data_IF_578046264590
#
_entry.id   IF_578046264590
#
_cell.length_a   1.000
_cell.length_b   1.000
_cell.length_c   1.000
_cell.angle_alpha   90.00
_cell.angle_beta   90.00
_cell.angle_gamma   90.00
#
_symmetry.space_group_name_H-M   'P 1'
#
loop_
_entity.id
_entity.type
_entity.pdbx_description
1 polymer ?
#
# COMPACT_ATOMS: atom_id res chain seq x y z
N UNK A 1 -12.83 17.15 11.15
CA UNK A 1 -12.22 15.90 10.93
C UNK A 1 -10.36 15.95 9.92
N UNK A 2 -9.41 15.91 10.79
CA UNK A 2 -8.08 15.44 10.21
C UNK A 2 -8.38 14.87 8.85
N UNK A 3 -7.34 15.80 7.55
CA UNK A 3 -7.34 15.06 6.41
C UNK A 3 -6.46 14.23 6.48
N UNK A 4 -6.79 13.32 6.11
CA UNK A 4 -5.78 11.77 5.43
C UNK A 4 -4.86 12.78 4.96
N UNK A 5 -3.61 12.04 5.47
CA UNK A 5 -1.92 12.82 4.87
C UNK A 5 -1.49 11.06 3.97
N UNK A 6 -0.72 11.42 2.93
CA UNK A 6 0.05 10.64 2.48
C UNK A 6 1.20 9.35 3.39
N UNK A 7 1.40 9.87 4.11
CA UNK A 7 2.23 8.96 5.33
C UNK A 7 1.64 8.15 5.93
N UNK A 8 0.27 8.79 6.56
CA UNK A 8 -0.83 8.16 7.04
C UNK A 8 -1.44 6.90 6.32
N UNK A 9 -1.69 7.19 5.09
CA UNK A 9 -1.71 6.14 3.92
C UNK A 9 -0.63 5.15 3.74
N UNK A 10 0.92 5.46 3.37
CA UNK A 10 1.56 4.68 3.00
C UNK A 10 1.89 3.79 4.85
N UNK A 11 1.38 4.19 5.81
CA UNK A 11 1.32 3.13 6.99
C UNK A 11 0.84 2.47 7.12
N UNK A 12 -0.38 2.59 6.49
CA UNK A 12 -1.84 1.68 6.93
C UNK A 12 -1.51 0.73 5.80
N UNK A 13 -1.11 0.95 4.48
CA UNK A 13 -0.47 -0.17 3.72
C UNK A 13 0.60 -0.91 3.37
N UNK A 14 1.15 -0.30 4.81
CA UNK A 14 2.72 -1.37 5.08
C UNK A 14 2.23 -2.18 6.13
N UNK A 15 1.27 -1.72 7.07
CA UNK A 15 0.81 -2.73 8.08
C UNK A 15 0.05 -3.90 7.22
N UNK A 16 -1.14 -3.28 6.19
CA UNK A 16 -1.89 -4.76 5.49
C UNK A 16 -0.96 -5.20 4.67
N UNK A 17 0.43 -4.95 4.18
CA UNK A 17 1.00 -6.01 3.50
C UNK A 17 1.95 -6.83 4.25
N UNK A 18 2.50 -6.37 5.40
CA UNK A 18 3.03 -6.95 6.92
C UNK A 18 2.33 -8.18 7.38
N UNK A 19 0.63 -7.76 7.68
CA UNK A 19 -0.14 -8.67 8.07
C UNK A 19 -0.41 -9.76 7.32
N UNK A 20 -0.39 -9.80 5.60
CA UNK A 20 -0.58 -10.72 5.02
C UNK A 20 0.16 -11.29 4.34
N UNK A 21 1.86 -10.79 4.75
CA UNK A 21 3.19 -11.53 4.20
C UNK A 21 3.32 -12.84 4.70
N UNK A 22 3.50 -13.16 3.75
CA UNK A 22 3.48 -14.89 3.27
C UNK A 22 2.14 -15.65 3.61
N UNK A 23 1.31 -15.08 3.46
CA UNK A 23 -0.32 -15.57 3.56
C UNK A 23 -0.89 -15.36 1.98
N UNK A 24 -0.85 -14.10 1.26
CA UNK A 24 -1.51 -13.96 0.31
C UNK A 24 -0.79 -12.70 -0.48
N UNK A 25 -0.41 -13.00 -1.79
CA UNK A 25 0.38 -11.70 -2.47
C UNK A 25 -0.34 -10.50 -2.91
N UNK A 26 -0.73 -9.51 -2.80
CA UNK A 26 -1.04 -8.54 -2.61
C UNK A 26 -0.86 -7.21 -4.48
N UNK A 27 -1.84 -7.41 -4.79
CA UNK A 27 -0.72 -6.54 -5.89
C UNK A 27 -1.78 -5.11 -5.64
N UNK A 28 -1.07 -3.95 -6.32
CA UNK A 28 -1.36 -2.50 -6.15
C UNK A 28 -2.74 -2.25 -5.93
N UNK A 29 -3.24 -2.17 -6.57
CA UNK A 29 -5.00 -2.30 -6.85
C UNK A 29 -5.57 -2.95 -5.68
N UNK A 30 -5.40 -4.02 -5.12
CA UNK A 30 -5.61 -4.65 -3.68
C UNK A 30 -5.48 -3.58 -2.40
N UNK A 31 -4.04 -3.18 -2.42
CA UNK A 31 -3.73 -2.42 -1.25
C UNK A 31 -4.26 -1.38 -1.79
N UNK A 32 -4.06 -0.54 -2.93
CA UNK A 32 -5.33 0.77 -3.34
C UNK A 32 -6.74 0.87 -2.60
N UNK A 33 -7.56 -0.40 -3.26
CA UNK A 33 -9.23 -0.51 -2.70
C UNK A 33 -9.07 -0.81 -1.16
N UNK A 34 -8.27 -1.41 -0.70
CA UNK A 34 -8.18 -1.50 0.52
C UNK A 34 -8.10 0.17 1.89
N UNK A 35 -7.18 0.83 1.19
CA UNK A 35 -6.68 1.74 1.61
C UNK A 35 -8.37 3.04 1.71
N UNK A 36 -8.85 2.61 0.32
CA UNK A 36 -10.16 3.64 0.00
C UNK A 36 -11.47 3.15 0.24
N UNK A 37 -11.56 1.53 0.93
CA UNK A 37 -12.51 0.84 2.09
C UNK A 37 -11.91 1.28 3.60
N UNK A 38 -10.88 1.75 3.70
CA UNK A 38 -10.01 2.05 5.22
C UNK A 38 -10.93 3.09 5.47
N UNK A 39 -10.83 4.00 4.47
CA UNK A 39 -10.41 5.90 4.76
C UNK A 39 -11.60 6.36 4.52
N UNK A 40 -12.04 5.87 3.65
CA UNK A 40 -13.40 6.19 2.14
C UNK A 40 -13.28 7.14 1.28
N UNK A 41 -13.57 7.26 0.39
CA UNK A 41 -13.69 7.42 -1.26
C UNK A 41 -13.83 9.08 -1.17
N UNK A 42 -13.88 9.78 0.01
CA UNK A 42 -14.17 11.03 0.03
C UNK A 42 -12.90 11.65 0.36
N UNK A 43 -12.17 10.51 1.15
CA UNK A 43 -10.68 11.26 1.97
C UNK A 43 -9.70 10.42 1.47
N UNK A 44 -9.61 9.44 0.27
CA UNK A 44 -8.46 9.03 0.00
C UNK A 44 -8.81 9.06 -1.43
N UNK A 45 -7.98 9.13 -2.47
CA UNK A 45 -8.24 9.01 -3.67
C UNK A 45 -7.06 7.79 -4.02
N UNK A 46 -7.28 7.28 -5.35
CA UNK A 46 -6.14 6.73 -6.50
C UNK A 46 -4.75 7.12 -6.35
N UNK A 47 -4.54 8.77 -6.18
CA UNK A 47 -3.43 9.46 -6.44
C UNK A 47 -2.61 9.87 -5.64
N UNK A 48 -3.19 9.81 -4.11
CA UNK A 48 -2.98 9.70 -2.80
C UNK A 48 -2.19 8.29 -2.84
N UNK A 49 -2.80 6.94 -2.80
CA UNK A 49 -2.33 5.52 -2.50
C UNK A 49 -1.35 5.65 -3.29
N UNK A 50 -1.50 6.11 -5.08
CA UNK A 50 -0.07 5.74 -6.08
C UNK A 50 1.29 6.81 -4.98
N UNK A 51 1.39 7.86 -4.59
CA UNK A 51 2.44 8.50 -3.99
C UNK A 51 2.64 7.44 -2.76
N UNK A 52 1.80 7.11 -2.06
CA UNK A 52 1.98 6.21 -1.01
C UNK A 52 2.57 5.04 -1.15
N UNK A 53 2.26 4.14 -2.15
CA UNK A 53 2.91 3.16 -2.49
C UNK A 53 4.36 3.65 -2.88
N UNK A 54 4.50 4.85 -3.84
CA UNK A 54 5.93 5.18 -4.36
C UNK A 54 6.74 5.41 -2.52
N UNK A 55 5.93 5.94 -1.91
CA UNK A 55 6.67 6.39 -0.52
C UNK A 55 7.31 4.60 0.41
N UNK A 56 6.56 4.27 0.44
CA UNK A 56 7.05 2.91 0.56
C UNK A 56 8.00 1.96 -0.48
N UNK A 57 8.13 2.09 -1.53
CA UNK A 57 8.95 1.71 -2.23
C UNK A 57 10.23 2.69 -1.93
N UNK A 58 10.33 3.96 -2.35
CA UNK A 58 10.95 4.49 -2.17
C UNK A 58 12.16 4.73 -1.00
N UNK A 59 11.04 4.56 -0.09
CA UNK A 59 11.85 3.89 1.31
C UNK A 59 12.19 3.05 1.61
N UNK A 60 12.30 1.98 0.69
CA UNK A 60 12.83 0.87 0.73
C UNK A 60 11.82 -0.25 2.11
N UNK A 61 10.60 0.07 2.61
CA UNK A 61 9.97 -0.41 4.00
C UNK A 61 8.97 -1.74 2.23
N UNK A 62 8.69 -1.65 1.45
CA UNK A 62 8.22 -2.55 0.37
C UNK A 62 9.32 -2.20 -0.62
N UNK A 63 8.73 -3.63 -1.53
CA UNK A 63 9.67 -3.80 -2.91
C UNK A 63 8.73 -4.28 -3.63
N UNK A 64 8.51 -4.40 -4.96
CA UNK A 64 7.47 -5.02 -6.22
C UNK A 64 8.36 -6.33 -6.25
N UNK A 65 7.48 -7.13 -6.46
CA UNK A 65 7.98 -8.97 -6.56
C UNK A 65 7.20 -8.75 -8.08
N UNK A 66 7.99 -9.90 -9.19
CA UNK A 66 6.99 -10.13 -10.12
C UNK A 66 6.81 -11.75 -10.24
N UNK A 67 5.47 -12.12 -10.48
CA UNK A 67 5.21 -13.29 -10.44
C UNK A 67 3.79 -13.58 -11.10
N UNK A 68 3.98 -13.46 -12.41
CA UNK A 68 2.90 -13.45 -13.31
C UNK A 68 2.31 -12.42 -13.44
N UNK A 69 2.50 -11.06 -12.65
CA UNK A 69 2.00 -10.44 -12.12
C UNK A 69 2.70 -9.30 -11.27
N UNK A 70 2.64 -8.49 -10.70
CA UNK A 70 2.94 -7.19 -10.13
C UNK A 70 2.83 -7.21 -9.10
N UNK A 71 3.33 -7.62 -7.98
CA UNK A 71 2.78 -7.32 -5.86
C UNK A 71 3.41 -6.47 -5.41
N UNK A 72 3.00 -5.98 -4.31
CA UNK A 72 3.90 -5.17 -3.67
C UNK A 72 3.91 -6.42 -2.36
N UNK A 73 5.15 -6.44 -1.78
CA UNK A 73 5.62 -7.31 -0.49
C UNK A 73 6.80 -6.75 -0.14
N UNK A 74 6.99 -7.25 1.42
CA UNK A 74 8.08 -6.73 1.91
C UNK A 74 9.39 -6.88 1.53
N UNK A 75 10.55 -6.31 1.48
CA UNK A 75 12.00 -6.72 0.87
C UNK A 75 12.72 -8.20 1.44
N UNK A 76 13.24 -8.76 0.33
CA UNK A 76 13.67 -9.77 0.85
C UNK A 76 15.25 -9.39 1.14
N UNK A 77 15.68 -9.51 2.19
CA UNK A 77 17.31 -9.26 2.74
C UNK A 77 18.11 -9.71 2.08
#
# INVERSE_FOLDING_TARGET
MAEVTIDQIADAMFELVESTYGKKDLKPMDVTKAMIDQFGEDAVDKKMCKKALRLLIDSGRCTYKYAGGSFVTLPEG
#
